data_IF_699924628138
#
_entry.id   IF_699924628138
#
_cell.length_a   1.000
_cell.length_b   1.000
_cell.length_c   1.000
_cell.angle_alpha   90.00
_cell.angle_beta   90.00
_cell.angle_gamma   90.00
#
_symmetry.space_group_name_H-M   'P 1'
#
loop_
_entity.id
_entity.type
_entity.pdbx_description
1 polymer ?
#
# COMPACT_ATOMS: atom_id res chain seq x y z
N UNK A 1 -14.32 -8.16 -3.97
CA UNK A 1 -14.78 -6.46 -3.79
C UNK A 1 -16.15 -6.12 -5.12
N UNK A 2 -15.31 -6.14 -5.95
CA UNK A 2 -16.44 -5.44 -7.24
C UNK A 2 -17.26 -5.82 -7.86
N UNK A 3 -17.45 -7.35 -7.57
CA UNK A 3 -18.45 -8.00 -8.11
C UNK A 3 -20.08 -7.71 -7.92
N UNK A 4 -20.61 -7.27 -6.50
CA UNK A 4 -21.40 -6.98 -6.27
C UNK A 4 -21.82 -5.60 -6.93
N UNK A 5 -21.33 -4.97 -7.06
CA UNK A 5 -20.78 -3.42 -7.88
C UNK A 5 -21.33 -3.82 -9.65
N UNK A 6 -20.68 -4.80 -10.03
CA UNK A 6 -21.16 -5.28 -11.51
C UNK A 6 -22.42 -5.63 -11.45
N UNK A 7 -22.62 -6.38 -10.15
CA UNK A 7 -24.49 -6.97 -10.84
C UNK A 7 -25.52 -5.57 -10.29
N UNK A 8 -25.14 -4.49 -9.87
CA UNK A 8 -26.07 -3.44 -10.26
C UNK A 8 -26.53 -3.09 -11.32
N UNK A 9 -27.66 -3.00 -12.28
CA UNK A 9 -27.85 -2.38 -13.55
C UNK A 9 -27.96 -0.88 -13.42
N UNK A 10 -28.09 -0.14 -12.67
CA UNK A 10 -28.07 1.13 -12.29
C UNK A 10 -26.44 2.13 -11.69
N UNK A 11 -25.19 0.58 -11.68
CA UNK A 11 -23.80 1.03 -11.89
C UNK A 11 -23.24 1.32 -13.41
N UNK A 12 -22.61 1.32 -13.39
CA UNK A 12 -21.59 1.49 -14.53
C UNK A 12 -20.17 1.45 -14.11
N UNK A 13 -19.18 0.55 -13.78
CA UNK A 13 -17.95 0.03 -13.47
C UNK A 13 -17.35 0.37 -14.71
N UNK A 14 -16.17 1.06 -14.66
CA UNK A 14 -14.69 1.31 -15.60
C UNK A 14 -13.67 0.84 -15.26
N UNK A 15 -13.30 0.05 -15.65
CA UNK A 15 -11.58 -0.90 -15.10
C UNK A 15 -10.74 -0.17 -15.73
N UNK A 16 -9.87 0.82 -14.77
CA UNK A 16 -8.35 0.78 -15.44
C UNK A 16 -7.11 0.39 -14.89
N UNK A 17 -6.55 -0.50 -15.75
CA UNK A 17 -5.34 -1.14 -15.38
C UNK A 17 -4.04 -0.50 -15.28
N UNK A 18 -3.06 -0.23 -14.64
CA UNK A 18 -2.35 0.51 -14.81
C UNK A 18 -1.12 -0.25 -15.27
N UNK A 19 -0.89 -0.24 -16.33
CA UNK A 19 0.25 -0.92 -16.89
C UNK A 19 1.65 -0.60 -17.21
N UNK A 20 2.92 -0.31 -16.54
CA UNK A 20 4.33 0.15 -16.53
C UNK A 20 4.81 -0.46 -18.00
N UNK A 21 5.41 1.01 -18.62
CA UNK A 21 5.91 0.63 -20.27
C UNK A 21 6.55 -0.21 -20.13
N UNK A 22 7.88 -0.55 -18.57
CA UNK A 22 8.40 -1.89 -18.50
C UNK A 22 7.82 -2.81 -17.38
N UNK A 23 7.37 -3.64 -17.74
CA UNK A 23 7.04 -4.98 -17.26
C UNK A 23 7.78 -5.24 -15.81
N UNK A 24 7.19 -5.20 -14.45
CA UNK A 24 8.56 -5.67 -13.54
C UNK A 24 8.10 -7.31 -13.50
N UNK A 25 9.29 -7.91 -13.48
CA UNK A 25 9.45 -9.27 -13.73
C UNK A 25 9.08 -10.41 -11.86
N UNK A 26 7.91 -11.06 -11.85
CA UNK A 26 7.91 -11.93 -11.28
C UNK A 26 7.89 -13.56 -11.35
N UNK A 27 9.37 -14.20 -10.83
CA UNK A 27 9.18 -13.93 -9.40
C UNK A 27 10.29 -12.72 -9.70
N UNK A 28 10.78 -12.07 -8.86
CA UNK A 28 11.54 -10.95 -8.70
C UNK A 28 13.16 -11.29 -8.95
N UNK A 29 14.43 -10.86 -9.58
CA UNK A 29 15.46 -11.24 -9.36
C UNK A 29 15.79 -9.71 -8.03
N UNK A 30 16.88 -11.22 -7.37
CA UNK A 30 16.55 -9.89 -5.74
C UNK A 30 17.65 -9.36 -6.13
N UNK A 31 18.41 -8.45 -6.62
CA UNK A 31 19.19 -7.28 -6.86
C UNK A 31 18.07 -6.29 -7.94
N UNK A 32 17.35 -6.29 -8.52
CA UNK A 32 16.32 -5.83 -9.67
C UNK A 32 14.99 -5.38 -8.59
N UNK A 33 14.52 -6.05 -7.46
CA UNK A 33 13.83 -5.66 -6.52
C UNK A 33 14.17 -4.52 -5.64
N UNK A 34 15.59 -4.62 -5.55
CA UNK A 34 16.19 -3.38 -4.29
C UNK A 34 16.68 -2.37 -5.16
N UNK A 35 16.66 -2.71 -6.66
CA UNK A 35 16.72 -1.21 -7.47
C UNK A 35 16.28 -0.27 -7.57
N UNK A 36 15.02 -0.42 -7.28
CA UNK A 36 13.43 0.14 -7.68
C UNK A 36 13.43 1.07 -6.38
N UNK A 37 14.61 0.74 -5.20
CA UNK A 37 14.00 1.00 -4.01
C UNK A 37 13.81 2.50 -3.68
N UNK A 38 15.25 3.19 -4.17
CA UNK A 38 14.96 4.66 -3.97
C UNK A 38 13.87 5.39 -4.43
N UNK A 39 13.67 5.10 -5.94
CA UNK A 39 12.33 5.82 -6.59
C UNK A 39 11.60 5.44 -6.11
N UNK A 40 10.65 4.36 -5.71
CA UNK A 40 9.54 4.16 -4.64
C UNK A 40 9.32 4.81 -3.49
N UNK A 41 10.62 4.53 -2.78
CA UNK A 41 10.14 5.28 -1.60
C UNK A 41 10.06 6.99 -1.45
N UNK A 42 10.96 7.43 -2.32
CA UNK A 42 11.29 8.81 -2.96
C UNK A 42 9.67 9.69 -4.31
N UNK A 43 8.92 8.27 -4.25
CA UNK A 43 7.49 8.88 -5.64
C UNK A 43 8.04 8.97 -6.71
N UNK A 44 9.39 8.61 -6.83
CA UNK A 44 9.81 9.15 -8.56
C UNK A 44 9.07 8.33 -9.40
N UNK A 45 8.19 8.88 -10.36
CA UNK A 45 7.23 7.89 -10.98
C UNK A 45 8.13 6.95 -12.10
N UNK A 46 8.03 5.90 -12.26
CA UNK A 46 8.13 5.24 -13.54
C UNK A 46 7.36 5.18 -14.66
N UNK A 47 7.28 5.48 -16.22
CA UNK A 47 6.60 5.67 -17.45
C UNK A 47 5.08 3.77 -17.32
N UNK A 48 4.43 5.05 -17.65
CA UNK A 48 3.30 3.79 -17.81
C UNK A 48 2.83 3.69 -19.31
N UNK A 49 2.35 2.93 -19.84
CA UNK A 49 1.43 2.90 -20.98
C UNK A 49 0.48 4.12 -21.28
N UNK A 50 0.25 4.38 -22.03
CA UNK A 50 -0.86 5.35 -22.05
C UNK A 50 -2.17 4.37 -21.58
N UNK A 51 -3.04 5.88 -20.75
CA UNK A 51 -4.33 5.19 -19.70
C UNK A 51 -5.45 5.13 -20.83
N UNK A 52 -5.84 4.03 -21.39
CA UNK A 52 -7.15 3.90 -21.60
C UNK A 52 -8.27 4.68 -21.06
N UNK A 53 -8.60 5.94 -20.65
CA UNK A 53 -9.39 6.15 -19.71
C UNK A 53 -9.58 7.58 -20.39
N UNK A 54 -11.22 8.03 -20.75
CA UNK A 54 -11.21 9.54 -21.21
C UNK A 54 -11.59 10.28 -19.68
N UNK A 55 -10.50 10.97 -19.30
CA UNK A 55 -10.22 12.04 -18.11
C UNK A 55 -11.26 12.91 -18.16
N UNK A 56 -12.16 13.41 -19.47
CA UNK A 56 -12.97 14.29 -19.03
C UNK A 56 -14.20 13.68 -18.49
N UNK A 57 -14.38 12.22 -18.27
CA UNK A 57 -15.37 11.54 -17.57
C UNK A 57 -15.64 12.17 -16.66
N UNK A 58 -16.63 12.75 -15.95
CA UNK A 58 -16.49 12.24 -14.53
C UNK A 58 -17.37 10.76 -13.56
N UNK A 59 -16.55 11.10 -12.23
CA UNK A 59 -16.74 9.43 -11.59
C UNK A 59 -17.66 9.77 -10.66
N UNK A 60 -18.62 9.16 -9.82
CA UNK A 60 -19.18 9.57 -8.29
C UNK A 60 -17.98 8.87 -7.46
N UNK A 61 -17.92 8.20 -7.80
CA UNK A 61 -16.68 7.35 -7.10
C UNK A 61 -15.61 6.82 -7.64
N UNK A 62 -14.18 6.91 -6.91
CA UNK A 62 -12.87 6.25 -7.89
C UNK A 62 -12.29 4.94 -6.53
N UNK A 63 -12.41 3.82 -6.94
CA UNK A 63 -11.62 2.85 -6.29
C UNK A 63 -9.91 3.12 -6.60
N UNK A 64 -9.44 3.25 -5.57
CA UNK A 64 -7.89 2.70 -5.55
C UNK A 64 -7.35 1.79 -5.68
N UNK A 65 -6.40 0.96 -6.16
CA UNK A 65 -6.22 -0.53 -5.53
C UNK A 65 -4.72 -0.39 -5.86
N UNK A 66 -4.17 -0.71 -5.19
CA UNK A 66 -2.75 -0.62 -4.93
C UNK A 66 -1.84 -1.25 -3.56
N UNK A 67 -0.84 -2.29 -4.24
CA UNK A 67 0.05 -2.57 -3.44
C UNK A 67 1.01 -1.51 -3.05
N UNK A 68 1.65 -2.28 -1.09
CA UNK A 68 2.67 -1.50 -0.69
C UNK A 68 4.05 -2.01 -1.10
N UNK A 69 4.89 -0.95 -1.52
CA UNK A 69 6.16 -1.55 -1.83
C UNK A 69 7.20 -0.64 -1.32
N UNK A 70 7.77 -0.61 -0.14
CA UNK A 70 9.23 -0.29 0.67
C UNK A 70 8.07 0.64 1.45
N UNK A 71 7.04 0.62 2.15
CA UNK A 71 6.66 1.73 2.50
C UNK A 71 5.85 2.78 1.88
N UNK A 72 5.66 2.53 1.00
CA UNK A 72 5.06 3.82 -0.21
C UNK A 72 4.30 2.84 -1.32
N UNK A 73 2.94 3.80 -1.58
CA UNK A 73 2.25 3.26 -3.16
C UNK A 73 3.40 2.40 -4.41
N UNK A 74 3.16 1.46 -4.72
CA UNK A 74 3.41 1.10 -6.08
C UNK A 74 3.73 1.36 -6.72
N UNK A 75 4.82 1.49 -8.05
CA UNK A 75 5.46 2.63 -8.56
C UNK A 75 4.20 2.46 -9.45
N UNK A 76 3.65 1.30 -10.08
CA UNK A 76 2.52 2.54 -10.88
C UNK A 76 1.52 3.11 -10.17
N UNK A 77 1.01 2.52 -8.99
CA UNK A 77 0.20 3.88 -8.39
C UNK A 77 0.81 5.45 -8.19
N UNK A 78 1.86 5.41 -8.47
CA UNK A 78 2.97 6.53 -7.88
C UNK A 78 2.93 7.24 -9.48
N UNK A 79 2.99 6.55 -10.55
CA UNK A 79 3.04 7.30 -11.85
C UNK A 79 1.64 7.37 -12.07
N UNK A 80 0.67 6.81 -11.87
CA UNK A 80 -0.90 6.92 -12.08
C UNK A 80 -1.04 8.22 -11.29
N UNK A 81 -0.68 8.55 -9.68
CA UNK A 81 -0.80 9.85 -8.73
C UNK A 81 -0.03 11.53 -9.91
N UNK A 82 0.81 11.06 -10.70
CA UNK A 82 1.92 11.99 -10.95
C UNK A 82 0.94 12.73 -12.65
N UNK A 83 0.23 11.88 -13.14
CA UNK A 83 -0.48 12.05 -14.56
C UNK A 83 -1.59 12.42 -14.44
N UNK A 84 -1.64 13.75 -15.88
CA UNK A 84 -2.49 15.00 -15.96
C UNK A 84 -3.76 14.03 -16.00
N UNK A 85 -4.15 12.47 -15.96
CA UNK A 85 -5.13 12.10 -15.83
C UNK A 85 -6.03 12.10 -14.62
N UNK A 86 -5.03 11.50 -13.74
CA UNK A 86 -5.37 11.45 -12.41
C UNK A 86 -5.47 12.70 -11.65
N UNK A 87 -5.07 13.94 -12.32
CA UNK A 87 -5.20 15.45 -11.89
C UNK A 87 -7.09 15.97 -12.45
N UNK A 88 -7.53 15.23 -13.44
CA UNK A 88 -8.61 15.61 -14.29
C UNK A 88 -9.41 14.92 -13.51
N UNK A 89 -9.49 13.28 -12.88
CA UNK A 89 -10.36 12.45 -12.69
C UNK A 89 -10.68 12.38 -11.32
N UNK A 90 -9.45 12.94 -10.64
CA UNK A 90 -9.19 12.78 -9.21
C UNK A 90 -9.93 14.49 -8.55
N UNK A 91 -10.23 15.29 -9.39
CA UNK A 91 -10.43 16.48 -8.40
C UNK A 91 -11.70 16.20 -8.34
N UNK A 92 -12.11 16.76 -6.82
CA UNK A 92 -13.55 16.71 -6.42
C UNK A 92 -13.99 15.48 -6.07
N UNK A 93 -13.18 14.53 -6.84
CA UNK A 93 -14.16 12.79 -6.34
C UNK A 93 -14.06 12.65 -5.26
N UNK A 94 -15.00 12.06 -4.87
CA UNK A 94 -14.69 11.15 -3.54
C UNK A 94 -14.22 9.65 -3.86
N UNK A 95 -12.86 9.28 -2.95
CA UNK A 95 -11.97 8.08 -3.26
C UNK A 95 -11.97 6.91 -2.31
N UNK A 96 -11.80 5.83 -2.26
CA UNK A 96 -11.55 4.36 -1.98
C UNK A 96 -10.67 4.24 -1.96
N UNK A 97 -10.03 4.19 -1.15
CA UNK A 97 -8.22 3.39 -1.19
C UNK A 97 -8.49 1.86 -1.16
N UNK A 98 -7.80 0.72 -1.71
CA UNK A 98 -7.65 -0.66 -1.85
C UNK A 98 -6.64 -1.22 -1.90
N UNK A 99 -6.10 -1.55 -0.59
CA UNK A 99 -4.72 -1.84 -0.08
C UNK A 99 -4.34 -3.69 -0.07
N UNK A 100 -3.49 -4.37 -0.74
CA UNK A 100 -2.71 -5.48 -1.21
C UNK A 100 -1.91 -5.26 -0.52
N UNK A 101 -1.26 -5.74 1.00
CA UNK A 101 0.14 -5.62 1.52
C UNK A 101 0.68 -7.30 2.17
N UNK A 102 1.37 -6.75 3.10
CA UNK A 102 2.32 -7.90 3.87
C UNK A 102 1.66 -7.66 5.26
N UNK A 103 1.95 -6.06 6.17
CA UNK A 103 1.27 -5.66 7.17
C UNK A 103 1.58 -4.06 7.46
N UNK A 104 2.86 -3.77 6.75
CA UNK A 104 2.99 -2.61 6.98
C UNK A 104 2.74 -1.56 5.61
N UNK A 105 1.61 -0.66 5.87
CA UNK A 105 0.97 0.24 5.27
C UNK A 105 0.76 1.40 5.27
N UNK A 106 0.97 1.57 6.46
CA UNK A 106 0.04 3.36 7.21
C UNK A 106 1.18 4.32 6.60
N UNK A 107 2.43 4.15 6.48
CA UNK A 107 3.28 5.17 5.46
C UNK A 107 3.24 5.43 4.10
N UNK A 108 2.67 4.26 4.03
CA UNK A 108 2.39 4.23 2.25
C UNK A 108 1.09 4.79 2.04
N UNK A 109 -0.02 4.79 2.64
CA UNK A 109 -1.07 5.35 2.49
C UNK A 109 -1.16 6.85 3.08
N UNK A 110 -0.45 7.36 4.21
CA UNK A 110 -0.28 8.78 4.54
C UNK A 110 0.48 9.32 3.38
N UNK A 111 1.42 8.25 2.70
CA UNK A 111 1.96 9.68 0.82
C UNK A 111 1.31 9.71 0.05
N UNK A 112 -0.23 8.46 0.20
CA UNK A 112 -1.43 8.96 -0.85
C UNK A 112 -2.08 9.65 -0.37
N UNK A 113 -2.20 9.70 0.97
CA UNK A 113 -3.13 10.52 1.06
C UNK A 113 -3.33 12.18 1.21
N UNK A 114 -1.70 12.53 1.31
CA UNK A 114 -1.09 13.54 1.22
C UNK A 114 -0.95 13.53 -0.51
N UNK A 115 -0.71 12.71 -1.39
CA UNK A 115 -1.15 13.26 -3.11
C UNK A 115 -2.34 13.27 -3.41
N UNK A 116 -3.81 12.67 -3.02
CA UNK A 116 -4.69 12.80 -3.51
C UNK A 116 -5.19 14.74 -2.65
N UNK A 117 -4.80 14.97 -1.82
CA UNK A 117 -5.28 16.23 -0.79
C UNK A 117 -4.82 16.94 -2.42
N UNK A 118 -3.48 17.32 -2.67
CA UNK A 118 -2.67 17.80 -4.06
C UNK A 118 -3.53 17.90 -4.97
N UNK A 119 -3.90 16.61 -5.35
CA UNK A 119 -4.93 16.70 -6.61
C UNK A 119 -6.42 17.18 -6.11
N UNK A 120 -7.03 17.66 -4.89
CA UNK A 120 -8.11 17.96 -4.75
C UNK A 120 -8.79 16.92 -4.67
N UNK A 121 -8.41 15.22 -4.78
CA UNK A 121 -9.59 14.34 -3.94
C UNK A 121 -10.21 14.23 -2.85
N UNK A 122 -11.12 13.22 -2.65
CA UNK A 122 -11.79 13.17 -1.41
C UNK A 122 -11.72 11.89 -1.01
N UNK A 123 -10.78 11.24 -0.06
CA UNK A 123 -10.88 9.95 0.63
C UNK A 123 -11.73 10.34 1.33
N UNK A 124 -12.89 8.89 1.05
CA UNK A 124 -13.90 8.46 1.83
C UNK A 124 -13.62 7.61 2.42
N UNK A 125 -13.37 6.35 2.37
CA UNK A 125 -13.09 5.06 2.55
C UNK A 125 -11.37 4.68 2.33
N UNK A 126 -10.84 3.89 3.29
CA UNK A 126 -9.68 2.67 2.74
C UNK A 126 -10.21 1.22 3.61
N UNK A 127 -9.33 0.54 2.93
CA UNK A 127 -9.70 -0.88 3.01
C UNK A 127 -7.98 -1.09 2.74
N UNK A 128 -8.10 -1.90 3.87
CA UNK A 128 -6.74 -2.89 3.88
C UNK A 128 -6.51 -4.24 4.22
N UNK A 129 -6.44 -5.10 2.94
CA UNK A 129 -6.13 -6.29 2.96
C UNK A 129 -4.37 -6.67 3.47
N UNK A 130 -4.53 -7.57 4.28
CA UNK A 130 -2.68 -7.80 4.91
C UNK A 130 -2.85 -9.46 4.78
N UNK A 131 -1.47 -9.70 4.93
CA UNK A 131 -1.24 -11.21 4.78
C UNK A 131 -1.06 -11.69 5.82
N UNK A 132 -1.65 -13.30 6.01
CA UNK A 132 -2.39 -13.56 6.66
C UNK A 132 -1.65 -14.70 7.82
N UNK A 133 -0.18 -14.74 7.07
CA UNK A 133 0.53 -15.54 8.27
C UNK A 133 1.25 -14.92 9.05
N UNK A 134 1.32 -14.05 9.44
CA UNK A 134 1.32 -13.02 10.87
C UNK A 134 3.02 -12.62 10.79
N UNK A 135 2.97 -11.36 11.30
CA UNK A 135 4.05 -10.53 11.70
C UNK A 135 5.40 -11.25 11.13
N UNK A 136 5.30 -12.16 11.94
CA UNK A 136 6.97 -12.69 12.00
C UNK A 136 7.10 -13.72 11.05
N UNK A 137 6.31 -14.72 11.07
CA UNK A 137 6.51 -14.98 9.51
C UNK A 137 6.65 -14.88 8.30
N UNK A 138 5.82 -13.89 7.89
CA UNK A 138 5.91 -12.67 6.79
C UNK A 138 7.22 -12.14 6.47
N UNK A 139 8.09 -12.49 7.38
CA UNK A 139 9.98 -11.58 7.59
C UNK A 139 10.63 -12.63 6.15
N UNK A 140 9.90 -13.92 6.40
CA UNK A 140 10.46 -14.93 5.45
C UNK A 140 9.59 -15.37 4.38
N UNK A 141 8.16 -15.57 4.72
CA UNK A 141 7.27 -16.26 3.56
C UNK A 141 7.52 -15.13 2.65
N UNK A 142 7.31 -14.23 2.82
CA UNK A 142 6.80 -12.93 1.80
C UNK A 142 8.42 -12.77 0.71
N UNK A 143 9.34 -12.59 1.40
CA UNK A 143 10.39 -12.75 0.73
C UNK A 143 10.89 -13.90 -0.62
N UNK A 144 10.36 -15.36 0.43
CA UNK A 144 10.53 -16.38 -0.63
C UNK A 144 9.14 -16.52 -1.78
N UNK A 145 8.74 -15.66 -1.49
CA UNK A 145 7.49 -15.68 -2.37
C UNK A 145 7.68 -14.65 -3.35
N UNK A 146 8.27 -13.70 -3.19
CA UNK A 146 8.70 -12.73 -4.30
C UNK A 146 9.85 -12.93 -4.94
N UNK A 147 10.75 -14.14 -4.39
CA UNK A 147 12.14 -14.05 -5.03
C UNK A 147 11.84 -15.76 -5.86
N UNK A 148 10.93 -16.70 -5.35
CA UNK A 148 10.72 -17.72 -5.92
C UNK A 148 9.30 -17.98 -7.09
N UNK A 149 8.61 -17.33 -6.75
CA UNK A 149 7.29 -17.15 -7.60
C UNK A 149 6.46 -18.12 -6.45
N UNK A 150 6.69 -19.04 -5.27
CA UNK A 150 5.88 -19.69 -4.89
C UNK A 150 5.32 -18.97 -3.45
N UNK A 151 4.01 -19.07 -2.91
CA UNK A 151 3.69 -18.72 -2.13
C UNK A 151 3.59 -19.40 -0.93
N UNK A 152 3.81 -20.82 -1.25
CA UNK A 152 4.47 -22.27 -0.22
C UNK A 152 5.49 -22.70 -0.96
N UNK A 153 6.90 -21.99 -0.62
CA UNK A 153 7.83 -23.07 -1.41
C UNK A 153 8.23 -24.26 -0.45
N UNK A 154 8.39 -24.43 0.95
CA UNK A 154 8.21 -25.01 1.48
C UNK A 154 7.19 -25.36 2.61
N UNK A 155 7.13 -27.02 3.10
CA UNK A 155 6.21 -27.18 3.89
C UNK A 155 6.28 -26.72 5.68
N UNK A 156 7.39 -26.24 5.83
CA UNK A 156 7.48 -25.69 7.40
C UNK A 156 7.12 -23.72 7.03
N UNK A 157 7.21 -23.82 6.01
CA UNK A 157 7.01 -22.37 5.51
C UNK A 157 5.43 -21.94 5.08
N UNK A 158 4.58 -20.85 6.04
CA UNK A 158 3.25 -20.46 6.46
C UNK A 158 3.11 -20.09 4.95
N UNK A 159 1.99 -19.80 4.11
CA UNK A 159 1.76 -19.51 3.24
C UNK A 159 1.57 -18.32 2.81
N UNK A 160 2.50 -17.34 1.98
CA UNK A 160 2.54 -15.87 1.83
C UNK A 160 1.39 -15.60 0.99
N UNK A 161 0.88 -14.58 1.27
CA UNK A 161 -0.58 -13.63 0.87
C UNK A 161 -1.51 -13.67 1.50
N UNK A 162 -2.30 -12.70 0.80
CA UNK A 162 -3.78 -12.19 1.39
C UNK A 162 -4.83 -13.67 1.66
N UNK A 163 -5.64 -13.76 2.52
CA UNK A 163 -6.02 -15.00 2.48
C UNK A 163 -7.34 -15.15 1.69
N UNK A 164 -7.48 -16.44 1.19
CA UNK A 164 -8.73 -16.40 -0.26
C UNK A 164 -9.78 -16.05 0.24
N UNK A 165 -9.86 -16.70 1.78
CA UNK A 165 -10.93 -16.41 2.12
C UNK A 165 -11.65 -14.49 2.63
N UNK A 166 -10.29 -14.04 3.21
CA UNK A 166 -10.55 -12.97 2.95
C UNK A 166 -10.71 -11.99 1.44
N UNK A 167 -10.37 -12.33 0.57
CA UNK A 167 -10.35 -11.75 -0.26
C UNK A 167 -11.77 -11.99 -1.00
N UNK A 168 -12.78 -13.34 -0.66
CA UNK A 168 -13.50 -13.07 -1.07
C UNK A 168 -14.74 -12.49 -0.36
N UNK A 169 -14.21 -12.47 1.36
CA UNK A 169 -15.12 -11.87 2.21
C UNK A 169 -15.23 -9.98 1.67
N UNK A 170 -13.96 -9.77 1.23
CA UNK A 170 -14.38 -8.52 0.56
C UNK A 170 -15.00 -7.91 0.05
N UNK A 171 -16.52 -9.04 -0.12
CA UNK A 171 -17.33 -8.21 -1.04
C UNK A 171 -18.19 -7.82 -0.66
N UNK A 172 -18.09 -8.02 0.92
CA UNK A 172 -18.98 -7.29 2.08
C UNK A 172 -18.86 -5.74 1.66
N UNK A 173 -17.50 -5.14 0.89
CA UNK A 173 -17.09 -3.45 1.04
C UNK A 173 -18.18 -3.34 -0.09
N UNK A 174 -18.28 -4.10 -1.24
CA UNK A 174 -18.90 -3.88 -2.96
C UNK A 174 -20.04 -3.71 -2.07
N UNK A 175 -20.46 -4.67 -1.32
CA UNK A 175 -22.35 -4.33 -1.00
C UNK A 175 -22.56 -3.40 -0.42
N UNK A 176 -21.52 -2.53 0.51
CA UNK A 176 -22.11 -1.46 1.43
C UNK A 176 -21.87 -0.32 0.51
N UNK A 177 -20.78 -0.24 -0.36
CA UNK A 177 -20.56 0.74 -1.64
C UNK A 177 -21.96 0.32 -2.52
N UNK A 178 -22.43 -0.63 -3.42
CA UNK A 178 -23.76 -0.69 -4.12
C UNK A 178 -25.04 0.28 -2.99
N UNK A 179 -24.72 -0.53 -2.08
CA UNK A 179 -26.38 0.35 -0.78
C UNK A 179 -26.18 1.63 -0.95
N UNK A 180 -24.54 2.08 -1.05
CA UNK A 180 -25.01 4.13 -0.80
C UNK A 180 -24.82 4.53 -2.11
N UNK A 181 -23.97 3.88 -3.05
CA UNK A 181 -24.42 4.40 -4.93
C UNK A 181 -25.41 4.29 -5.23
N UNK A 182 -26.61 4.94 -4.90
CA UNK A 182 -27.89 5.64 -5.02
C UNK A 182 -28.15 7.09 -5.34
N UNK A 183 -28.71 7.58 -6.42
CA UNK A 183 -29.22 9.06 -6.44
C UNK A 183 -29.59 9.58 -5.71
N UNK A 184 -30.21 9.45 -4.49
CA UNK A 184 -30.83 9.78 -3.74
C UNK A 184 -29.37 10.34 -2.10
N UNK A 185 -28.04 9.18 -2.79
CA UNK A 185 -27.14 9.60 -1.81
C UNK A 185 -25.81 10.39 -2.23
N UNK A 186 -25.78 10.40 -3.56
CA UNK A 186 -24.93 11.30 -4.06
C UNK A 186 -24.62 13.03 -3.68
N UNK A 187 -23.97 14.10 -3.67
CA UNK A 187 -22.38 12.99 -3.57
C UNK A 187 -21.97 12.58 -2.49
N UNK A 188 -21.05 11.41 -1.87
CA UNK A 188 -20.79 11.11 -1.10
C UNK A 188 -20.27 11.33 -0.18
N UNK A 189 -20.48 11.62 0.98
CA UNK A 189 -19.91 13.19 2.06
C UNK A 189 -18.98 12.04 2.93
N UNK A 190 -19.68 11.02 3.52
CA UNK A 190 -19.45 10.43 4.80
C UNK A 190 -18.65 8.60 4.10
N UNK A 191 -18.12 8.38 5.49
CA UNK A 191 -17.64 6.64 5.35
C UNK A 191 -18.80 5.83 5.06
N UNK A 192 -18.69 5.23 4.01
CA UNK A 192 -19.26 3.39 3.68
C UNK A 192 -18.99 2.59 4.36
N UNK A 193 -17.88 2.23 4.70
CA UNK A 193 -17.32 0.88 5.39
C UNK A 193 -17.24 1.36 6.62
N UNK A 194 -17.79 2.15 7.67
CA UNK A 194 -16.98 2.13 9.08
C UNK A 194 -18.50 0.69 9.97
N UNK A 195 -17.78 0.43 10.45
CA UNK A 195 -18.09 -0.84 11.53
C UNK A 195 -17.96 -2.37 10.55
N UNK A 196 -17.26 -1.92 9.30
CA UNK A 196 -17.40 -3.48 8.41
C UNK A 196 -15.93 -4.23 8.86
N UNK A 197 -14.56 -3.82 9.29
CA UNK A 197 -13.43 -4.46 9.79
C UNK A 197 -13.08 -4.00 8.26
N UNK A 198 -12.69 -2.69 7.46
CA UNK A 198 -12.54 -2.24 6.53
C UNK A 198 -10.91 -2.36 6.80
N UNK A 199 -10.53 -1.66 8.30
CA UNK A 199 -8.83 -1.48 8.00
C UNK A 199 -9.22 -2.08 9.37
N UNK A 200 -7.77 -2.74 9.74
CA UNK A 200 -7.24 -3.04 11.01
C UNK A 200 -5.61 -2.81 11.51
N UNK A 201 -5.58 -2.26 12.19
CA UNK A 201 -4.25 -1.58 13.03
C UNK A 201 -3.54 -2.08 13.63
N UNK A 202 -2.32 -2.88 13.37
CA UNK A 202 -1.47 -3.55 14.58
C UNK A 202 -0.63 -2.46 14.96
N UNK A 203 -0.85 -1.95 16.41
CA UNK A 203 -0.21 -1.23 17.20
C UNK A 203 0.92 -1.58 17.37
N UNK A 204 1.59 -2.52 17.19
CA UNK A 204 2.95 -3.08 17.67
C UNK A 204 3.46 -2.49 16.46
N UNK A 205 3.61 -2.31 15.40
CA UNK A 205 3.91 -1.97 13.98
C UNK A 205 3.94 -0.22 14.01
N UNK A 206 3.13 0.21 14.73
CA UNK A 206 2.96 1.87 14.23
C UNK A 206 4.44 2.52 14.27
N UNK A 207 4.73 2.48 15.48
CA UNK A 207 6.27 2.74 15.62
C UNK A 207 7.03 2.44 15.16
N UNK A 208 7.21 1.15 14.37
CA UNK A 208 8.63 0.62 13.94
C UNK A 208 8.43 0.77 12.49
N UNK A 209 6.93 1.09 11.83
CA UNK A 209 6.98 1.68 10.72
C UNK A 209 7.24 2.92 10.09
N UNK A 210 6.89 3.81 11.45
CA UNK A 210 7.59 5.03 11.18
C UNK A 210 9.16 5.42 11.14
N UNK A 211 9.64 4.64 11.79
CA UNK A 211 11.39 4.53 12.47
C UNK A 211 11.40 3.97 10.81
N UNK A 212 11.00 2.72 10.04
CA UNK A 212 11.45 2.04 8.67
C UNK A 212 11.41 2.91 8.00
N UNK A 213 10.40 3.80 7.68
CA UNK A 213 9.99 4.87 7.06
C UNK A 213 11.15 6.30 6.76
N UNK A 214 11.43 6.71 7.80
CA UNK A 214 12.79 7.92 8.22
C UNK A 214 13.89 7.11 7.59
N UNK A 215 14.20 5.81 8.14
CA UNK A 215 15.39 5.33 7.74
C UNK A 215 15.43 5.24 6.09
N UNK A 216 14.64 4.46 5.51
CA UNK A 216 14.43 4.62 4.13
C UNK A 216 14.06 6.02 3.46
N UNK A 217 13.97 7.18 3.76
CA UNK A 217 13.68 8.22 2.95
C UNK A 217 15.30 8.35 2.90
N UNK A 218 16.10 8.58 4.18
CA UNK A 218 16.99 8.44 4.50
C UNK A 218 18.43 7.90 3.16
N UNK A 219 18.63 6.55 3.09
CA UNK A 219 18.85 5.46 2.33
C UNK A 219 18.54 6.23 0.76
N UNK A 220 17.74 6.00 0.65
CA UNK A 220 16.90 6.29 -0.63
C UNK A 220 17.51 7.69 -1.21
N UNK A 221 17.42 8.76 0.02
CA UNK A 221 18.23 10.03 -1.07
C UNK A 221 19.84 9.62 -1.07
N UNK A 222 20.41 8.94 0.01
CA UNK A 222 22.08 8.75 -0.10
C UNK A 222 22.31 8.06 -1.38
N UNK A 223 21.11 7.02 -2.26
CA UNK A 223 21.05 5.91 -3.28
C UNK A 223 21.04 6.56 -4.10
N UNK A 224 20.12 7.25 -4.65
CA UNK A 224 19.90 8.47 -5.38
C UNK A 224 20.90 9.54 -5.70
N UNK A 225 21.37 9.81 -4.71
CA UNK A 225 22.74 10.87 -4.74
C UNK A 225 24.15 10.24 -5.35
N UNK A 226 23.86 8.99 -5.42
CA UNK A 226 25.10 7.73 -5.99
C UNK A 226 25.06 8.10 -7.51
N UNK A 227 23.55 8.03 -7.93
CA UNK A 227 23.58 8.23 -9.91
C UNK A 227 22.39 7.83 -9.84
N UNK A 228 22.26 7.52 -11.33
CA UNK A 228 21.25 6.74 -11.84
C UNK A 228 20.79 5.16 -11.05
N UNK A 229 19.84 4.62 -11.66
CA UNK A 229 19.43 3.29 -10.81
C UNK A 229 20.83 2.33 -11.32
N UNK A 230 20.92 2.28 -12.79
CA UNK A 230 22.09 1.38 -12.81
C UNK A 230 23.36 1.94 -13.19
N UNK A 231 23.82 2.83 -12.22
CA UNK A 231 25.15 3.26 -11.90
C UNK A 231 25.64 2.03 -11.54
N UNK A 232 26.93 1.59 -11.44
CA UNK A 232 28.32 0.96 -10.40
C UNK A 232 28.18 1.40 -9.07
N UNK A 233 28.35 2.81 -8.92
CA UNK A 233 28.20 3.41 -7.51
C UNK A 233 26.99 3.41 -7.00
N UNK A 234 26.18 3.50 -7.26
CA UNK A 234 24.83 3.02 -6.75
C UNK A 234 24.53 1.58 -6.21
N UNK A 235 24.62 0.64 -7.00
CA UNK A 235 25.06 -0.80 -7.09
C UNK A 235 25.95 -1.18 -5.65
N UNK A 236 27.21 -0.35 -5.85
CA UNK A 236 27.83 -0.48 -4.44
C UNK A 236 27.12 -0.29 -2.93
N UNK A 237 26.94 0.93 -3.25
CA UNK A 237 25.66 1.55 -2.13
C UNK A 237 24.28 1.09 -2.11
N UNK A 238 23.99 0.26 -2.92
CA UNK A 238 23.01 -1.16 -2.18
C UNK A 238 22.62 -2.20 -2.14
N UNK A 239 24.17 -2.75 -1.91
CA UNK A 239 24.73 -3.57 -1.70
C UNK A 239 25.06 -3.05 0.03
N UNK A 240 25.98 -2.77 0.17
CA UNK A 240 26.05 -1.66 1.57
C UNK A 240 24.73 -1.31 2.19
N UNK A 241 23.85 -1.04 1.95
CA UNK A 241 22.04 -0.92 2.18
C UNK A 241 21.62 -1.87 2.54
N UNK A 242 21.76 -3.13 1.50
CA UNK A 242 21.11 -4.59 1.45
C UNK A 242 21.91 -5.12 2.99
N UNK A 243 23.03 -5.07 2.79
CA UNK A 243 23.75 -5.27 4.30
C UNK A 243 23.15 -4.84 5.38
N UNK A 244 22.79 -3.51 5.61
CA UNK A 244 22.60 -2.80 6.83
C UNK A 244 21.46 -3.55 6.72
N UNK A 245 20.31 -3.61 6.05
CA UNK A 245 18.90 -4.22 5.75
C UNK A 245 18.78 -5.30 6.96
N UNK A 246 19.51 -5.99 6.74
CA UNK A 246 20.00 -7.71 6.88
C UNK A 246 20.37 -7.40 8.62
N UNK A 247 21.47 -6.83 8.65
CA UNK A 247 21.84 -7.01 9.75
C UNK A 247 20.16 -5.91 10.69
N UNK A 248 19.80 -5.18 10.28
CA UNK A 248 19.10 -4.43 11.32
C UNK A 248 17.98 -5.60 11.80
N UNK A 249 17.25 -6.61 10.89
CA UNK A 249 16.33 -6.97 10.52
C UNK A 249 16.60 -8.03 12.08
N UNK A 250 17.46 -8.73 11.76
CA UNK A 250 18.29 -9.57 12.26
C UNK A 250 18.72 -9.20 14.36
N UNK A 251 19.05 -7.96 14.17
CA UNK A 251 19.92 -7.57 15.40
C UNK A 251 18.50 -6.51 16.09
N UNK A 252 18.22 -5.50 14.92
CA UNK A 252 17.49 -4.44 16.00
C UNK A 252 16.01 -4.42 16.06
N UNK A 253 15.31 -5.47 14.76
CA UNK A 253 13.77 -5.44 15.31
C UNK A 253 13.68 -6.46 16.36
N UNK A 254 14.58 -7.62 16.87
CA UNK A 254 14.18 -8.46 18.08
C UNK A 254 13.88 -7.71 19.33
N UNK A 255 15.18 -6.83 19.28
CA UNK A 255 15.67 -5.99 20.31
C UNK A 255 15.19 -4.98 20.93
N UNK A 256 14.41 -4.37 19.84
CA UNK A 256 12.76 -3.65 19.69
C UNK A 256 12.29 -4.06 20.22
N UNK A 257 11.49 -5.41 19.86
CA UNK A 257 10.00 -5.21 20.30
C UNK A 257 10.22 -6.06 21.94
N UNK A 258 11.07 -6.52 22.27
CA UNK A 258 11.83 -6.91 23.70
C UNK A 258 11.37 -5.39 24.39
N UNK A 259 11.87 -4.38 23.91
CA UNK A 259 12.02 -3.29 24.68
C UNK A 259 10.63 -2.34 24.54
N UNK A 260 9.65 -2.52 23.29
CA UNK A 260 8.63 -1.97 23.13
C UNK A 260 7.48 -2.99 24.36
N UNK A 261 7.55 -4.10 24.39
CA UNK A 261 6.86 -4.90 25.70
C UNK A 261 7.41 -4.16 27.20
N UNK A 262 8.21 -4.22 27.16
CA UNK A 262 8.74 -3.35 28.57
C UNK A 262 8.46 -1.89 28.42
N UNK A 263 8.17 -1.00 27.41
CA UNK A 263 7.81 0.51 27.52
C UNK A 263 6.25 0.50 26.96
N UNK A 264 5.59 -0.52 27.05
CA UNK A 264 4.06 -0.52 25.98
C UNK A 264 3.29 0.68 27.35
N UNK A 265 3.31 0.63 28.42
CA UNK A 265 2.38 1.47 29.38
C UNK A 265 2.88 2.85 29.29
N UNK A 266 3.81 2.98 29.30
CA UNK A 266 4.67 4.51 29.34
C UNK A 266 3.63 4.95 27.93
N UNK A 267 3.71 4.21 26.86
CA UNK A 267 2.98 4.61 25.25
C UNK A 267 1.60 4.46 25.30
N UNK A 268 1.03 4.29 25.85
CA UNK A 268 -0.57 3.37 25.61
C UNK A 268 -1.63 4.41 24.54
N UNK A 269 -1.48 5.63 25.50
CA UNK A 269 -2.61 6.61 24.94
C UNK A 269 -1.94 7.18 23.80
N UNK A 270 -1.05 7.90 23.53
CA UNK A 270 -0.24 7.75 22.69
C UNK A 270 -0.39 7.04 21.28
N UNK A 271 0.02 5.67 21.60
CA UNK A 271 -0.68 4.76 20.69
C UNK A 271 -1.68 4.70 20.28
N UNK A 272 -2.70 4.71 21.27
CA UNK A 272 -4.53 4.47 21.06
C UNK A 272 -4.95 5.62 20.08
N UNK A 273 -4.26 6.76 20.51
CA UNK A 273 -4.51 8.25 19.59
C UNK A 273 -3.92 8.04 17.91
N UNK A 274 -2.91 7.55 18.42
CA UNK A 274 -2.04 6.67 16.28
C UNK A 274 -2.75 6.10 15.80
N UNK A 275 -3.50 5.33 16.55
CA UNK A 275 -4.53 3.80 15.61
C UNK A 275 -5.64 4.52 15.89
N UNK A 276 -6.16 5.38 16.25
CA UNK A 276 -7.35 6.02 15.87
C UNK A 276 -7.28 7.21 14.64
N UNK A 277 -6.43 7.60 14.56
CA UNK A 277 -5.97 8.68 13.62
C UNK A 277 -5.84 7.50 12.06
N UNK A 278 -4.75 6.55 12.09
CA UNK A 278 -4.75 5.92 11.48
C UNK A 278 -5.74 4.54 10.74
N UNK A 279 -6.95 4.31 11.44
CA UNK A 279 -7.95 4.31 11.14
C UNK A 279 -8.78 4.61 10.62
N UNK A 280 -8.65 6.03 10.37
CA UNK A 280 -9.63 6.96 9.59
C UNK A 280 -9.25 6.66 7.46
N UNK A 281 -10.37 7.25 7.19
CA UNK A 281 -11.58 7.10 7.60
C UNK A 281 -12.15 6.29 7.91
N UNK A 282 -12.36 5.36 7.86
CA UNK A 282 -13.21 3.68 7.78
C UNK A 282 -13.81 3.55 9.21
N UNK A 283 -12.50 3.60 9.94
CA UNK A 283 -12.22 3.38 11.32
C UNK A 283 -12.19 1.55 11.23
N UNK A 284 -12.11 1.41 12.50
CA UNK A 284 -12.01 -0.84 12.67
C UNK A 284 -13.21 -0.93 12.94
#
# INVERSE_FOLDING_TARGET
>A
MCAPLQQRGDIQLDFLPLQPAQPYPFPWPFLDFFRIFPETVLMRPQPLLPLAVDSSKRYDLVILAYQVWFLSPSQPMTAFLASPEAAQLLKGTPVVTLIGCRNMWLMAQEKLKQRLNELGARLVDNIALTDACGTAASFLATPLWLFTGRQKPYSWVPRAGIDEAEIAAASRFGEAMAQRLTADSLPIERPMLTGLGAVRIDEKLIASEKVGNRSFQLWSRLLAALGPQQSRRRAVGLVVYIAFLLCLIVTVVPLSALLKKLLAPLFKERTQREKAYFAGPSGE
#
